data_IF_162880540629
#
_entry.id   IF_162880540629
#
_cell.length_a   1.000
_cell.length_b   1.000
_cell.length_c   1.000
_cell.angle_alpha   90.00
_cell.angle_beta   90.00
_cell.angle_gamma   90.00
#
_symmetry.space_group_name_H-M   'P 1'
#
loop_
_entity.id
_entity.type
_entity.pdbx_description
1 polymer ?
#
# COMPACT_ATOMS: atom_id res chain seq x y z
N UNK A 1 -23.44 0.84 1.92
CA UNK A 1 -22.75 1.65 2.64
C UNK A 1 -21.38 1.96 2.31
N UNK A 2 -20.62 2.49 2.14
CA UNK A 2 -18.79 2.81 2.06
C UNK A 2 -18.67 2.13 3.28
N UNK A 3 -17.96 1.12 3.68
CA UNK A 3 -17.14 0.90 4.36
C UNK A 3 -16.03 1.97 4.59
N UNK A 4 -16.27 2.76 6.36
CA UNK A 4 -15.13 3.49 6.77
C UNK A 4 -14.09 2.88 6.39
N UNK A 5 -13.05 3.75 5.94
CA UNK A 5 -12.01 3.10 5.19
C UNK A 5 -11.20 3.19 6.98
N UNK A 6 -10.08 2.46 7.01
CA UNK A 6 -9.29 2.22 8.39
C UNK A 6 -7.79 2.86 8.24
N UNK A 7 -8.28 4.51 8.03
CA UNK A 7 -6.77 5.09 7.84
C UNK A 7 -6.08 5.02 8.63
N UNK A 8 -4.30 4.74 8.34
CA UNK A 8 -3.19 4.49 9.50
C UNK A 8 -2.18 5.67 8.67
N UNK A 9 -1.26 5.98 9.56
CA UNK A 9 0.20 6.34 8.77
C UNK A 9 1.12 5.81 8.94
N UNK A 10 2.03 5.69 8.20
CA UNK A 10 3.41 5.07 8.35
C UNK A 10 4.66 6.36 7.71
N UNK A 11 5.59 6.04 8.90
CA UNK A 11 6.71 6.73 7.96
C UNK A 11 7.61 5.91 7.33
N UNK A 12 8.26 6.61 6.05
CA UNK A 12 9.00 5.14 5.19
C UNK A 12 10.24 6.52 4.70
N UNK A 13 11.59 6.57 4.77
CA UNK A 13 12.22 7.32 3.77
C UNK A 13 12.05 8.96 4.69
N UNK A 14 11.62 9.09 5.94
CA UNK A 14 11.60 10.36 6.55
C UNK A 14 10.39 10.90 5.84
N UNK A 15 9.30 10.34 5.14
CA UNK A 15 8.21 10.87 5.12
C UNK A 15 6.88 10.20 5.22
N UNK A 16 6.04 11.12 6.13
CA UNK A 16 5.00 9.98 5.73
C UNK A 16 3.89 9.98 5.09
N UNK A 17 3.26 8.57 5.16
CA UNK A 17 2.14 8.14 4.16
C UNK A 17 0.98 7.50 4.91
N UNK A 18 -0.25 7.60 3.86
CA UNK A 18 -1.59 7.38 4.77
C UNK A 18 -1.83 5.89 3.73
N UNK A 19 -2.24 4.97 4.50
CA UNK A 19 -2.65 3.79 4.13
C UNK A 19 -4.08 3.64 4.66
N UNK A 20 -5.05 2.39 4.31
CA UNK A 20 -5.92 1.52 4.03
C UNK A 20 -5.79 0.45 5.56
N UNK A 21 -5.71 0.73 6.62
CA UNK A 21 -5.12 -0.54 7.44
C UNK A 21 -5.59 -2.01 7.14
N UNK A 22 -7.15 -1.99 7.12
CA UNK A 22 -7.97 -3.62 6.37
C UNK A 22 -7.78 -3.55 5.07
N UNK A 23 -7.24 -3.13 4.04
CA UNK A 23 -6.93 -3.09 2.55
C UNK A 23 -6.11 -3.97 2.49
N UNK A 24 -4.65 -3.41 3.83
CA UNK A 24 -3.16 -3.77 3.22
C UNK A 24 -3.47 -5.41 3.59
N UNK A 25 -4.49 -5.60 4.31
CA UNK A 25 -4.05 -7.13 5.19
C UNK A 25 -5.18 -7.77 4.54
N UNK A 26 -5.57 -7.44 3.26
CA UNK A 26 -6.34 -7.97 2.43
C UNK A 26 -5.58 -9.18 1.45
N UNK A 27 -6.07 -10.35 1.47
CA UNK A 27 -5.42 -11.90 0.28
C UNK A 27 -5.48 -11.11 -0.83
N UNK A 28 -6.86 -10.73 -0.86
CA UNK A 28 -7.09 -10.40 -2.20
C UNK A 28 -6.51 -9.40 -3.59
N UNK A 29 -5.39 -8.38 -2.55
CA UNK A 29 -4.93 -7.41 -2.65
C UNK A 29 -3.06 -7.65 -2.45
N UNK A 30 -3.53 -8.36 -1.64
CA UNK A 30 -1.66 -9.02 -1.29
C UNK A 30 -1.27 -10.41 -2.38
N UNK A 31 -2.31 -10.85 -3.14
CA UNK A 31 -2.34 -11.88 -3.85
C UNK A 31 -2.46 -10.82 -5.43
N UNK A 32 -2.62 -9.60 -5.51
CA UNK A 32 -2.84 -9.02 -6.89
C UNK A 32 -1.27 -8.56 -7.01
N UNK A 33 -0.36 -8.08 -5.94
CA UNK A 33 0.68 -7.46 -5.76
C UNK A 33 1.87 -8.61 -5.93
N UNK A 34 1.18 -9.99 -5.38
CA UNK A 34 2.66 -11.27 -5.68
C UNK A 34 2.76 -11.51 -7.09
N UNK A 35 1.42 -11.14 -7.76
CA UNK A 35 1.13 -11.72 -9.21
C UNK A 35 1.30 -10.70 -10.24
N UNK A 36 2.56 -9.42 -10.06
CA UNK A 36 2.78 -8.23 -10.99
C UNK A 36 3.04 -8.77 -12.20
N UNK A 37 3.90 -10.02 -12.06
CA UNK A 37 4.76 -10.63 -13.65
C UNK A 37 3.64 -10.88 -14.12
N UNK A 38 2.51 -11.61 -13.34
CA UNK A 38 0.96 -12.02 -14.53
C UNK A 38 0.04 -10.60 -15.08
N UNK A 39 -0.13 -10.10 -14.07
CA UNK A 39 -1.03 -8.92 -13.84
C UNK A 39 -0.85 -7.54 -13.46
N UNK A 40 0.17 -6.72 -14.08
CA UNK A 40 0.24 -5.58 -13.79
C UNK A 40 -0.51 -4.41 -13.40
N UNK A 41 -1.90 -4.64 -14.36
CA UNK A 41 -3.00 -3.69 -13.98
C UNK A 41 -3.53 -4.01 -12.29
N UNK A 42 -3.66 -5.48 -12.18
CA UNK A 42 -4.16 -5.77 -11.08
C UNK A 42 -3.51 -5.43 -9.75
N UNK A 43 -2.16 -5.48 -9.82
CA UNK A 43 -0.91 -4.29 -9.03
C UNK A 43 -1.11 -3.08 -8.86
N UNK A 44 -1.43 -2.25 -9.78
CA UNK A 44 -1.51 -0.94 -9.94
C UNK A 44 -2.87 -0.78 -8.90
N UNK A 45 -3.96 -1.30 -9.57
CA UNK A 45 -5.37 -0.76 -8.70
C UNK A 45 -5.18 -1.58 -7.23
N UNK A 46 -4.41 -2.49 -6.58
CA UNK A 46 -4.39 -2.92 -5.70
C UNK A 46 -3.65 -2.04 -4.41
N UNK A 47 -2.76 -1.21 -5.18
CA UNK A 47 -1.91 0.12 -4.62
C UNK A 47 -2.38 1.22 -4.52
N UNK A 48 -3.21 1.42 -5.27
CA UNK A 48 -4.54 2.88 -5.58
C UNK A 48 -5.52 2.63 -4.43
N UNK A 49 -5.94 1.27 -4.28
CA UNK A 49 -6.66 0.63 -2.88
C UNK A 49 -5.94 0.94 -1.95
N UNK A 50 -4.94 0.02 -1.99
CA UNK A 50 -4.23 0.37 0.00
C UNK A 50 -4.05 2.08 0.17
N UNK A 51 -3.27 2.59 -0.62
CA UNK A 51 -2.93 4.21 -0.88
C UNK A 51 -3.99 5.26 -0.99
N UNK A 52 -5.47 4.86 -0.58
CA UNK A 52 -6.26 5.50 -0.57
C UNK A 52 -6.41 6.52 -2.43
N UNK A 53 -6.08 6.57 -3.36
CA UNK A 53 -5.62 6.93 -4.10
C UNK A 53 -4.53 7.94 -4.50
N UNK A 54 -3.61 7.72 -3.40
CA UNK A 54 -2.41 8.44 -3.70
C UNK A 54 -0.94 7.82 -4.32
N UNK A 55 -1.45 6.17 -4.57
CA UNK A 55 -0.32 5.32 -5.32
C UNK A 55 0.90 6.30 -6.20
N UNK A 56 0.05 7.32 -7.04
CA UNK A 56 1.00 8.43 -8.10
C UNK A 56 1.90 9.30 -7.33
N UNK A 57 1.28 10.00 -6.60
CA UNK A 57 1.69 10.88 -5.48
C UNK A 57 2.89 10.14 -4.53
N UNK A 58 2.70 8.90 -3.77
CA UNK A 58 3.56 8.32 -3.42
C UNK A 58 4.91 8.09 -4.12
N UNK A 59 4.73 7.39 -5.26
CA UNK A 59 5.67 6.64 -6.44
C UNK A 59 6.20 8.35 -6.71
N UNK A 60 5.58 9.60 -6.67
CA UNK A 60 6.63 9.97 -7.44
C UNK A 60 7.57 10.97 -6.01
N UNK A 61 7.12 10.98 -4.84
CA UNK A 61 8.04 11.45 -3.49
C UNK A 61 8.80 10.34 -3.60
N UNK A 62 8.63 8.80 -3.94
CA UNK A 62 9.64 7.98 -3.93
C UNK A 62 10.61 7.96 -5.16
N UNK A 63 10.79 9.18 -6.17
CA UNK A 63 11.73 9.83 -6.99
C UNK A 63 11.02 8.37 -8.34
N UNK A 64 9.91 8.11 -8.14
CA UNK A 64 9.05 7.48 -9.48
C UNK A 64 9.66 6.17 -10.07
N UNK A 65 10.11 5.45 -8.58
CA UNK A 65 10.16 4.07 -8.34
C UNK A 65 9.22 3.20 -7.97
N UNK A 66 8.95 2.39 -8.69
CA UNK A 66 8.00 1.45 -8.49
C UNK A 66 8.38 0.26 -7.43
N UNK A 67 9.88 -0.01 -6.95
CA UNK A 67 10.45 -0.46 -6.38
C UNK A 67 10.05 -0.22 -4.82
N UNK A 68 10.62 1.44 -5.03
CA UNK A 68 10.10 2.08 -3.39
C UNK A 68 8.71 2.04 -3.32
N UNK A 69 7.99 2.19 -4.17
CA UNK A 69 6.34 1.78 -3.88
C UNK A 69 6.50 0.48 -2.91
N UNK A 70 6.92 -0.98 -3.59
CA UNK A 70 7.23 -1.98 -3.15
C UNK A 70 7.52 -1.87 -1.50
N UNK A 71 8.73 -1.57 -0.98
CA UNK A 71 9.05 -0.90 0.25
C UNK A 71 8.38 -0.90 0.85
N UNK A 72 7.92 0.54 0.69
CA UNK A 72 6.21 1.12 1.34
C UNK A 72 5.58 0.48 1.58
N UNK A 73 4.79 -0.49 0.87
CA UNK A 73 3.78 -1.17 0.98
C UNK A 73 4.07 -2.58 2.18
N UNK A 74 5.30 -2.95 2.06
CA UNK A 74 6.16 -4.05 2.81
C UNK A 74 5.89 -3.38 4.33
N UNK A 75 6.61 -1.94 4.10
CA UNK A 75 6.74 -1.09 5.85
C UNK A 75 5.69 -0.95 6.46
N UNK A 76 4.47 -0.87 5.66
CA UNK A 76 2.84 -0.76 6.23
C UNK A 76 2.57 -1.94 6.57
N UNK A 77 2.77 -2.98 5.69
CA UNK A 77 2.28 -4.27 6.45
C UNK A 77 3.21 -4.93 7.59
N UNK A 78 3.95 -4.55 7.79
CA UNK A 78 5.02 -4.86 9.42
C UNK A 78 4.43 -3.69 10.01
N UNK A 79 4.17 -2.52 10.08
CA UNK A 79 3.55 -1.54 11.02
C UNK A 79 2.22 -2.22 11.74
N UNK A 80 1.19 -2.64 10.55
CA UNK A 80 -0.27 -3.04 10.95
C UNK A 80 0.04 -4.61 11.48
N UNK A 81 0.52 -5.23 11.28
CA UNK A 81 0.71 -6.39 11.96
C UNK A 81 1.43 -6.33 13.00
N UNK A 82 2.18 -5.19 13.54
CA UNK A 82 2.90 -5.29 14.62
C UNK A 82 1.93 -4.52 15.79
N UNK A 83 0.80 -3.65 15.00
CA UNK A 83 0.20 -2.92 16.21
C UNK A 83 -1.81 -4.27 16.37
N UNK A 84 -0.84 -5.12 16.29
CA UNK A 84 -2.15 -6.33 16.54
C UNK A 84 -1.64 -7.00 17.81
N UNK A 85 -0.10 -7.44 18.14
CA UNK A 85 -0.02 -7.87 19.14
C UNK A 85 0.59 -6.65 20.20
#
# INVERSE_FOLDING_TARGET
MPEKRNIKTAEFEGIEFEYDADAIVSYKLTKAITNVEKDPVGYFDAMSIIFCGKDDEYAEKLGGSAAKLVQLYEACVRDSTTAKN
#
